data_IF_358673759795
#
_entry.id   IF_358673759795
#
_cell.length_a   1.000
_cell.length_b   1.000
_cell.length_c   1.000
_cell.angle_alpha   90.00
_cell.angle_beta   90.00
_cell.angle_gamma   90.00
#
_symmetry.space_group_name_H-M   'P 1'
#
loop_
_entity.id
_entity.type
_entity.pdbx_description
1 polymer ?
#
# COMPACT_ATOMS: atom_id res chain seq x y z
N UNK A 1 -51.78 43.50 18.88
CA UNK A 1 -50.38 43.15 19.36
C UNK A 1 -50.02 42.84 18.21
N UNK A 2 -49.52 44.13 17.26
CA UNK A 2 -48.92 44.26 15.79
C UNK A 2 -47.55 43.28 15.90
N UNK A 3 -47.83 42.14 15.37
CA UNK A 3 -46.55 41.66 14.83
C UNK A 3 -45.82 42.19 13.47
N UNK A 4 -45.16 43.24 13.52
CA UNK A 4 -44.39 43.84 11.92
C UNK A 4 -44.13 43.20 11.52
N UNK A 5 -44.89 43.32 9.88
CA UNK A 5 -44.14 42.57 8.92
C UNK A 5 -42.60 42.54 8.53
N UNK A 6 -41.84 43.65 9.21
CA UNK A 6 -40.35 43.65 8.94
C UNK A 6 -39.76 42.19 10.02
N UNK A 7 -40.54 41.67 10.89
CA UNK A 7 -39.68 40.14 11.43
C UNK A 7 -40.35 38.93 10.58
N UNK A 8 -40.69 39.15 9.54
CA UNK A 8 -41.06 38.37 8.50
C UNK A 8 -40.40 38.05 7.35
N UNK A 9 -40.01 39.28 7.03
CA UNK A 9 -39.26 39.04 6.06
C UNK A 9 -37.63 38.70 6.21
N UNK A 10 -37.25 38.87 7.58
CA UNK A 10 -36.15 39.00 8.17
C UNK A 10 -35.93 37.43 8.19
N UNK A 11 -36.62 36.67 8.70
CA UNK A 11 -37.17 35.56 9.01
C UNK A 11 -36.97 34.97 7.63
N UNK A 12 -37.61 34.90 6.41
CA UNK A 12 -37.35 34.59 4.78
C UNK A 12 -35.93 34.56 4.66
N UNK A 13 -35.12 36.06 4.88
CA UNK A 13 -34.31 35.90 4.34
C UNK A 13 -32.83 34.99 4.88
N UNK A 14 -32.88 35.32 6.49
CA UNK A 14 -32.25 33.96 7.29
C UNK A 14 -32.28 32.72 6.32
N UNK A 15 -33.52 31.63 6.19
CA UNK A 15 -33.71 30.98 5.89
C UNK A 15 -33.00 30.68 4.57
N UNK A 16 -33.63 31.99 3.56
CA UNK A 16 -32.80 31.72 2.04
C UNK A 16 -31.15 31.73 2.44
N UNK A 17 -30.64 32.30 3.12
CA UNK A 17 -29.34 32.80 3.43
C UNK A 17 -28.44 30.70 3.79
N UNK A 18 -29.61 30.10 4.93
CA UNK A 18 -29.12 29.46 4.80
C UNK A 18 -28.95 28.04 3.99
N UNK A 19 -30.20 28.45 3.02
CA UNK A 19 -29.74 27.29 1.63
C UNK A 19 -29.05 27.51 0.88
N UNK A 20 -28.88 28.63 1.03
CA UNK A 20 -27.36 29.00 -0.30
C UNK A 20 -25.85 28.45 0.35
N UNK A 21 -26.10 28.61 1.64
CA UNK A 21 -24.91 28.43 2.14
C UNK A 21 -24.46 26.92 1.89
N UNK A 22 -26.29 25.64 2.34
CA UNK A 22 -25.93 24.52 2.27
C UNK A 22 -25.57 24.08 0.81
N UNK A 23 -26.26 24.90 -0.12
CA UNK A 23 -25.99 23.90 -1.44
C UNK A 23 -24.81 24.68 -1.77
N UNK A 24 -23.60 25.64 -1.57
CA UNK A 24 -22.24 26.06 -1.73
C UNK A 24 -21.76 25.18 -1.32
N UNK A 25 -21.95 24.73 0.10
CA UNK A 25 -20.94 23.56 0.91
C UNK A 25 -21.15 22.23 0.13
N UNK A 26 -22.03 21.72 -0.05
CA UNK A 26 -22.61 20.67 -1.37
C UNK A 26 -22.03 20.80 -2.32
N UNK A 27 -21.57 21.56 -3.48
CA UNK A 27 -21.28 21.81 -4.02
C UNK A 27 -19.66 21.86 -4.23
N UNK A 28 -19.21 22.53 -3.36
CA UNK A 28 -17.72 22.01 -3.26
C UNK A 28 -17.34 21.00 -2.59
N UNK A 29 -18.14 20.33 -1.35
CA UNK A 29 -17.64 18.92 -0.82
C UNK A 29 -17.77 17.86 -2.58
N UNK A 30 -18.67 18.43 -3.30
CA UNK A 30 -18.92 17.07 -4.43
C UNK A 30 -17.52 17.50 -5.17
N UNK A 31 -16.97 18.59 -5.70
CA UNK A 31 -16.07 19.14 -6.31
C UNK A 31 -14.68 18.12 -5.74
N UNK A 32 -14.65 18.05 -4.30
CA UNK A 32 -13.23 17.18 -3.48
C UNK A 32 -13.34 15.84 -3.94
N UNK A 33 -14.55 15.37 -3.73
CA UNK A 33 -14.88 13.58 -4.07
C UNK A 33 -14.59 13.12 -5.68
N UNK A 34 -15.13 14.05 -6.47
CA UNK A 34 -14.87 14.29 -7.69
C UNK A 34 -13.32 13.95 -8.41
N UNK A 35 -12.84 14.89 -7.67
CA UNK A 35 -11.20 14.96 -7.91
C UNK A 35 -10.83 13.75 -7.59
N UNK A 36 -10.80 13.67 -6.41
CA UNK A 36 -10.34 12.11 -5.83
C UNK A 36 -10.80 10.78 -6.29
N UNK A 37 -12.07 10.53 -6.79
CA UNK A 37 -12.55 9.66 -7.69
C UNK A 37 -11.89 9.80 -9.16
N UNK A 38 -11.68 10.91 -9.55
CA UNK A 38 -10.59 10.92 -10.96
C UNK A 38 -9.12 10.80 -10.33
N UNK A 39 -9.19 10.56 -9.14
CA UNK A 39 -7.45 10.00 -8.93
C UNK A 39 -7.87 8.83 -8.47
N UNK A 40 -7.98 8.02 -7.81
CA UNK A 40 -8.69 7.10 -7.75
C UNK A 40 -8.72 6.43 -9.36
N UNK A 41 -9.85 6.64 -10.31
CA UNK A 41 -9.63 6.21 -11.74
C UNK A 41 -8.46 5.98 -12.11
N UNK A 42 -7.70 7.28 -11.95
CA UNK A 42 -6.54 7.37 -12.25
C UNK A 42 -5.73 6.22 -11.96
N UNK A 43 -5.80 5.51 -10.80
CA UNK A 43 -5.02 4.51 -10.74
C UNK A 43 -5.18 3.41 -11.65
N UNK A 44 -4.14 2.82 -12.58
CA UNK A 44 -3.77 1.58 -13.49
C UNK A 44 -2.59 1.05 -13.22
N UNK A 45 -2.45 -0.35 -12.88
CA UNK A 45 -1.52 -1.41 -13.00
C UNK A 45 -0.97 -1.06 -14.66
N UNK A 46 0.33 -0.45 -14.80
CA UNK A 46 1.12 -0.32 -15.83
C UNK A 46 1.85 -1.72 -16.62
N UNK A 47 1.91 -1.52 -17.46
CA UNK A 47 2.26 -2.81 -18.39
C UNK A 47 3.21 -3.75 -17.86
N UNK A 48 4.48 -3.36 -17.37
CA UNK A 48 5.99 -4.62 -16.73
C UNK A 48 4.53 -5.06 -15.01
N UNK A 49 3.97 -4.12 -14.75
CA UNK A 49 3.19 -4.58 -13.57
C UNK A 49 1.87 -5.20 -13.98
N UNK A 50 1.45 -5.27 -14.64
CA UNK A 50 0.30 -6.37 -15.44
C UNK A 50 0.48 -7.64 -15.70
N UNK A 51 2.03 -7.96 -15.88
CA UNK A 51 2.32 -9.14 -16.25
C UNK A 51 2.53 -10.11 -14.95
N UNK A 52 3.09 -8.73 -14.08
CA UNK A 52 3.62 -10.02 -12.40
C UNK A 52 2.74 -9.27 -11.64
N UNK A 53 0.80 -9.10 -11.69
CA UNK A 53 0.43 -8.65 -10.39
C UNK A 53 1.06 -9.59 -8.60
N UNK A 54 1.47 -10.28 -9.09
CA UNK A 54 2.06 -11.50 -7.57
C UNK A 54 3.06 -10.32 -7.42
N UNK A 55 3.85 -9.67 -7.92
CA UNK A 55 4.96 -8.93 -7.58
C UNK A 55 4.92 -7.43 -6.71
N UNK A 56 3.36 -6.83 -6.62
CA UNK A 56 2.53 -5.75 -5.79
C UNK A 56 1.74 -6.47 -4.92
N UNK A 57 2.81 -7.04 -4.12
CA UNK A 57 2.71 -7.62 -2.34
C UNK A 57 2.51 -6.45 -1.06
N UNK A 58 3.41 -5.50 -1.66
CA UNK A 58 3.85 -4.65 -0.80
C UNK A 58 2.72 -3.27 -0.30
N UNK A 59 2.45 -2.88 0.88
CA UNK A 59 2.13 -1.38 1.02
C UNK A 59 2.86 -1.00 1.92
N UNK A 60 2.87 0.03 2.12
CA UNK A 60 3.13 1.25 2.62
C UNK A 60 2.48 1.66 3.99
N UNK A 61 2.07 1.39 4.97
CA UNK A 61 0.51 1.79 6.21
C UNK A 61 1.18 3.25 6.92
N UNK A 62 1.21 4.23 6.77
CA UNK A 62 0.51 5.35 7.69
C UNK A 62 -0.12 5.32 8.96
N UNK A 63 -0.73 5.98 9.87
CA UNK A 63 -1.70 6.06 10.80
C UNK A 63 -3.12 5.94 10.56
N UNK A 64 -3.25 6.05 9.17
CA UNK A 64 -4.38 6.13 8.64
C UNK A 64 -4.22 6.00 6.59
N UNK A 65 -5.17 5.04 6.15
CA UNK A 65 -5.10 5.05 4.69
C UNK A 65 -5.60 5.98 3.66
N UNK A 66 -4.95 6.19 2.61
CA UNK A 66 -4.88 7.52 1.93
C UNK A 66 -4.05 8.30 2.42
N UNK A 67 -3.38 8.67 3.64
CA UNK A 67 -2.17 9.60 4.20
C UNK A 67 -1.19 9.75 3.15
N UNK A 68 -0.47 11.05 2.96
CA UNK A 68 0.59 10.71 1.78
C UNK A 68 2.10 9.99 2.39
N UNK A 69 2.73 9.95 1.65
CA UNK A 69 3.86 9.01 2.27
C UNK A 69 4.83 9.89 1.74
N UNK A 70 5.67 10.21 2.79
CA UNK A 70 6.90 11.27 2.56
C UNK A 70 7.99 11.01 2.71
N UNK A 71 8.82 11.11 2.40
CA UNK A 71 10.44 10.55 2.20
C UNK A 71 10.82 10.96 3.91
N UNK A 72 11.95 10.43 4.45
CA UNK A 72 12.63 10.15 6.17
C UNK A 72 11.70 9.72 6.96
N UNK A 73 9.87 9.79 6.32
CA UNK A 73 9.22 9.64 7.89
C UNK A 73 9.08 7.73 7.74
N UNK A 74 9.08 7.60 8.97
CA UNK A 74 8.29 6.38 9.46
C UNK A 74 7.10 5.12 8.93
N UNK A 75 7.08 3.91 8.75
CA UNK A 75 5.34 3.34 7.91
C UNK A 75 6.19 1.58 8.23
N UNK A 76 4.68 1.37 8.24
CA UNK A 76 4.45 -0.18 8.48
C UNK A 76 4.89 -0.59 6.70
N UNK A 77 5.97 -1.67 7.03
CA UNK A 77 5.66 -2.02 5.48
C UNK A 77 5.04 -3.71 5.66
N UNK A 78 3.83 -3.71 4.77
CA UNK A 78 2.90 -4.42 5.26
C UNK A 78 3.04 -5.37 3.91
N UNK A 79 3.34 -6.61 4.44
CA UNK A 79 3.17 -7.81 3.18
C UNK A 79 1.52 -8.06 3.13
N UNK A 80 0.89 -8.05 1.80
CA UNK A 80 -0.17 -8.06 1.48
C UNK A 80 -0.98 -9.80 1.92
N UNK A 81 0.28 -10.41 1.70
CA UNK A 81 -0.14 -11.58 1.53
C UNK A 81 -0.12 -12.56 2.54
N UNK A 82 0.91 -12.19 3.78
CA UNK A 82 0.23 -12.63 5.07
C UNK A 82 -0.62 -11.59 5.68
N UNK A 83 -0.58 -10.23 6.05
CA UNK A 83 -1.35 -9.59 6.10
C UNK A 83 -0.03 -8.49 7.90
N UNK A 84 0.83 -9.25 7.44
CA UNK A 84 2.34 -8.64 8.42
C UNK A 84 3.13 -7.60 8.33
N UNK A 85 3.82 -6.58 9.04
CA UNK A 85 4.70 -6.31 8.36
C UNK A 85 6.03 -6.68 9.01
N UNK A 86 7.13 -6.09 8.08
CA UNK A 86 8.43 -6.44 8.72
C UNK A 86 8.56 -5.79 9.95
N UNK A 87 10.02 -6.64 10.17
CA UNK A 87 10.56 -6.38 11.47
C UNK A 87 11.65 -6.53 11.62
N UNK A 88 12.54 -6.47 12.20
CA UNK A 88 14.18 -6.69 13.34
C UNK A 88 13.28 -7.78 14.17
N UNK A 89 13.46 -9.65 13.75
CA UNK A 89 13.68 -10.59 14.99
C UNK A 89 15.23 -10.67 15.35
N UNK A 90 15.30 -10.13 16.40
CA UNK A 90 16.64 -10.90 16.99
C UNK A 90 16.32 -12.15 17.06
N UNK A 91 17.91 -13.12 16.07
CA UNK A 91 18.18 -14.53 16.00
C UNK A 91 19.73 -14.19 16.56
N UNK A 92 20.04 -14.39 17.77
CA UNK A 92 21.65 -14.54 18.28
C UNK A 92 22.19 -15.99 17.21
N UNK A 93 23.37 -15.45 16.64
CA UNK A 93 24.02 -16.69 15.94
C UNK A 93 23.70 -16.79 14.13
N UNK A 94 22.61 -15.31 13.94
CA UNK A 94 22.13 -15.56 12.67
C UNK A 94 23.03 -14.95 11.78
N UNK A 95 23.68 -15.77 10.74
CA UNK A 95 24.21 -15.39 9.27
C UNK A 95 23.15 -14.71 8.65
N UNK A 96 21.85 -14.67 8.77
CA UNK A 96 20.88 -14.06 8.07
C UNK A 96 20.77 -12.71 7.80
N UNK A 97 19.89 -12.04 7.18
CA UNK A 97 19.21 -10.71 7.79
C UNK A 97 18.23 -11.27 8.98
N UNK A 98 18.51 -10.89 9.75
CA UNK A 98 17.63 -10.37 11.13
C UNK A 98 16.09 -10.04 10.86
N UNK A 99 15.26 -10.63 9.87
CA UNK A 99 14.26 -10.35 9.45
C UNK A 99 12.89 -11.32 10.15
N UNK A 100 11.92 -10.50 10.54
CA UNK A 100 10.72 -11.66 10.84
C UNK A 100 9.62 -10.73 10.66
N UNK A 101 8.58 -11.24 11.21
CA UNK A 101 7.04 -10.67 11.09
C UNK A 101 6.49 -9.82 12.34
N UNK A 102 5.84 -8.65 12.22
CA UNK A 102 4.89 -7.82 13.53
C UNK A 102 3.72 -8.87 13.38
N UNK A 103 3.49 -8.88 14.46
CA UNK A 103 2.24 -9.75 15.04
C UNK A 103 0.85 -8.70 13.98
N UNK A 104 0.33 -9.34 13.10
CA UNK A 104 -0.70 -9.09 12.56
C UNK A 104 -2.00 -7.66 12.90
N UNK A 105 -1.73 -7.72 14.40
CA UNK A 105 -2.66 -6.52 14.76
C UNK A 105 -1.62 -5.26 15.16
N UNK A 106 -0.35 -5.75 14.99
CA UNK A 106 0.73 -4.33 15.37
C UNK A 106 0.87 -2.81 14.60
N UNK A 107 0.83 -1.60 14.93
CA UNK A 107 0.71 -0.72 14.69
C UNK A 107 1.94 0.30 15.07
N UNK A 108 2.70 -0.68 14.78
CA UNK A 108 4.49 -0.37 15.17
C UNK A 108 4.82 0.20 14.02
N UNK A 109 5.25 1.67 13.31
CA UNK A 109 6.24 2.27 12.48
C UNK A 109 7.50 2.18 12.47
N UNK A 110 7.67 0.73 11.97
CA UNK A 110 9.39 0.46 12.09
C UNK A 110 10.05 0.55 10.63
N UNK A 111 9.50 1.19 9.61
CA UNK A 111 10.27 0.73 8.38
C UNK A 111 10.67 2.81 7.85
N UNK A 112 11.96 2.82 8.15
CA UNK A 112 11.50 4.55 7.94
C UNK A 112 12.70 4.70 5.85
N UNK A 113 11.20 5.28 5.26
CA UNK A 113 12.08 5.33 3.70
C UNK A 113 12.68 6.62 3.47
N UNK A 114 13.78 6.79 2.40
CA UNK A 114 14.39 8.04 2.02
C UNK A 114 14.68 7.64 0.78
N UNK A 115 14.32 8.91 -0.27
CA UNK A 115 14.01 8.69 -1.56
C UNK A 115 15.54 9.19 -1.55
N UNK A 116 15.85 8.84 -2.88
CA UNK A 116 17.30 9.08 -3.68
C UNK A 116 17.25 10.20 -3.84
N UNK A 117 16.11 10.98 -4.83
CA UNK A 117 15.85 12.51 -5.55
C UNK A 117 14.72 13.20 -4.68
N UNK A 118 15.41 14.33 -3.71
CA UNK A 118 14.45 14.98 -2.89
C UNK A 118 13.78 14.41 -1.86
N UNK A 119 12.83 15.38 -0.73
CA UNK A 119 11.83 15.08 0.28
C UNK A 119 10.85 15.25 0.35
N UNK A 120 10.21 15.17 -0.89
CA UNK A 120 8.62 14.98 -0.98
C UNK A 120 7.79 13.56 -0.76
N UNK A 121 6.54 13.92 -1.17
CA UNK A 121 5.99 12.92 -1.06
C UNK A 121 6.49 11.64 -2.28
N UNK A 122 6.30 10.08 -1.83
CA UNK A 122 6.46 9.18 -2.61
C UNK A 122 5.84 8.88 -3.59
N UNK A 123 6.66 8.33 -5.00
CA UNK A 123 6.33 8.24 -6.24
C UNK A 123 6.41 6.38 -6.55
N UNK A 124 5.40 6.46 -7.69
CA UNK A 124 5.86 5.04 -8.45
C UNK A 124 7.46 5.55 -9.09
N UNK A 125 8.43 4.42 -9.51
CA UNK A 125 9.11 4.86 -9.68
C UNK A 125 10.81 5.67 -9.20
N UNK A 126 9.73 5.89 -8.13
CA UNK A 126 11.43 6.45 -7.08
C UNK A 126 12.01 5.40 -6.61
N UNK A 127 13.50 5.77 -6.97
CA UNK A 127 14.83 4.84 -6.06
C UNK A 127 14.62 5.45 -4.38
N UNK A 128 14.20 4.56 -3.48
CA UNK A 128 14.51 4.55 -2.41
C UNK A 128 15.70 3.66 -1.59
N UNK A 129 15.81 4.48 -0.21
CA UNK A 129 16.30 3.46 0.84
C UNK A 129 15.66 3.18 1.92
N UNK A 130 15.81 1.92 2.84
CA UNK A 130 14.67 1.49 3.38
C UNK A 130 15.31 1.14 4.67
N UNK A 131 15.20 2.00 6.19
CA UNK A 131 15.38 1.28 7.02
C UNK A 131 15.02 0.97 8.39
N UNK A 132 15.40 -0.02 9.00
CA UNK A 132 14.54 -0.90 9.70
C UNK A 132 14.83 -0.11 11.06
N UNK A 133 13.84 -0.05 11.87
CA UNK A 133 14.03 0.61 13.56
C UNK A 133 13.98 -1.09 14.38
N UNK A 134 15.22 -1.00 14.92
CA UNK A 134 16.69 -0.10 14.99
C UNK A 134 18.03 -1.31 14.47
N UNK A 135 18.04 -1.61 13.06
CA UNK A 135 18.21 -2.44 12.43
C UNK A 135 19.40 -1.49 11.27
N UNK A 136 19.24 -0.62 11.21
CA UNK A 136 19.52 0.05 10.32
C UNK A 136 19.38 0.21 9.06
N UNK A 137 20.29 0.70 8.04
CA UNK A 137 19.82 0.63 6.33
C UNK A 137 20.07 -0.71 5.52
N UNK A 138 18.46 -1.22 4.47
CA UNK A 138 18.69 -2.14 4.30
C UNK A 138 19.28 -2.69 2.84
N UNK A 139 20.44 -3.36 2.65
CA UNK A 139 21.11 -3.73 1.61
C UNK A 139 20.95 -4.71 1.40
N UNK A 140 21.63 -4.85 -0.05
CA UNK A 140 21.65 -6.29 -0.88
C UNK A 140 23.10 -6.74 -0.60
N UNK A 141 23.17 -7.75 0.29
CA UNK A 141 24.75 -8.96 0.25
C UNK A 141 24.48 -9.89 -0.66
N UNK A 142 25.11 -10.37 -1.23
CA UNK A 142 25.25 -11.77 -1.99
C UNK A 142 25.80 -12.63 -1.09
N UNK A 143 25.57 -14.34 -1.26
CA UNK A 143 25.85 -14.74 0.15
C UNK A 143 25.78 -16.39 -0.44
N UNK A 144 26.60 -16.74 -1.39
CA UNK A 144 27.00 -17.87 -1.76
C UNK A 144 25.72 -18.33 -2.59
N UNK A 145 25.89 -19.87 -1.89
CA UNK A 145 24.55 -20.91 -2.48
C UNK A 145 23.38 -20.24 -1.55
N UNK A 146 23.30 -19.50 -0.47
CA UNK A 146 22.02 -18.69 0.17
C UNK A 146 20.60 -19.04 -0.56
N UNK A 147 19.96 -19.75 -0.53
CA UNK A 147 18.50 -19.96 -1.10
C UNK A 147 17.66 -18.82 -0.27
N UNK A 148 17.11 -18.13 -0.85
CA UNK A 148 16.02 -16.60 -0.60
C UNK A 148 16.42 -15.20 -0.78
N UNK A 149 15.90 -14.92 0.36
CA UNK A 149 16.42 -13.27 0.49
C UNK A 149 17.74 -13.01 0.81
N UNK A 150 18.51 -11.97 0.56
CA UNK A 150 20.19 -12.07 0.47
C UNK A 150 19.79 -10.55 1.00
N UNK A 151 19.53 -10.15 2.07
CA UNK A 151 19.65 -9.06 2.43
C UNK A 151 20.52 -8.94 3.88
N UNK A 152 21.27 -7.47 4.16
CA UNK A 152 21.69 -7.19 5.48
C UNK A 152 21.36 -6.24 5.83
N UNK A 153 21.92 -5.21 6.92
CA UNK A 153 21.51 -4.45 7.73
C UNK A 153 23.40 -3.37 7.46
N UNK A 154 23.16 -2.34 7.27
CA UNK A 154 24.32 -1.33 7.63
C UNK A 154 23.50 0.12 8.06
N UNK A 155 24.04 0.47 9.59
CA UNK A 155 23.64 1.35 10.29
C UNK A 155 23.65 2.24 9.71
N UNK A 156 24.86 2.61 9.01
CA UNK A 156 25.68 4.03 8.88
C UNK A 156 24.98 4.53 7.53
N UNK A 157 25.20 4.11 6.57
CA UNK A 157 24.44 4.45 5.12
C UNK A 157 23.36 4.13 3.99
N UNK A 158 22.60 5.03 3.75
CA UNK A 158 20.87 4.42 3.23
C UNK A 158 21.72 3.95 1.73
N UNK A 159 21.03 2.71 2.08
CA UNK A 159 21.08 2.32 0.16
C UNK A 159 19.90 2.32 -0.63
N UNK A 160 20.19 3.04 -1.46
CA UNK A 160 19.30 3.60 -3.04
C UNK A 160 19.08 2.14 -3.90
N UNK A 161 18.70 1.06 -3.10
CA UNK A 161 18.73 -0.18 -4.30
C UNK A 161 17.17 -1.19 -4.27
N UNK A 162 16.39 0.06 -3.86
CA UNK A 162 14.80 -0.40 -4.08
C UNK A 162 14.39 0.57 -4.65
N UNK A 163 13.11 0.31 -6.24
CA UNK A 163 12.21 0.84 -6.91
C UNK A 163 10.91 0.44 -6.55
N UNK A 164 10.43 1.78 -6.40
CA UNK A 164 9.19 1.36 -6.30
C UNK A 164 8.07 1.06 -7.03
N UNK A 165 7.30 0.38 -7.26
CA UNK A 165 6.83 -0.10 -8.79
C UNK A 165 5.37 -0.25 -8.64
N UNK A 166 4.66 -0.66 -9.38
CA UNK A 166 3.16 -1.16 -9.41
C UNK A 166 1.65 -0.25 -10.11
N UNK A 167 2.42 1.33 -10.29
CA UNK A 167 1.70 2.43 -11.28
C UNK A 167 2.63 2.86 -12.38
N UNK A 168 1.93 3.90 -12.38
CA UNK A 168 2.28 5.03 -13.44
C UNK A 168 3.16 5.71 -13.06
N UNK A 169 4.67 6.02 -13.63
CA UNK A 169 5.87 6.34 -12.92
C UNK A 169 5.39 7.52 -12.68
N UNK A 170 5.89 8.72 -11.41
CA UNK A 170 5.97 9.55 -11.34
C UNK A 170 4.26 9.78 -10.83
N UNK A 171 3.67 8.74 -10.63
CA UNK A 171 2.50 8.75 -9.88
C UNK A 171 2.85 9.16 -8.23
N UNK A 172 1.95 10.08 -7.57
CA UNK A 172 1.74 10.11 -5.85
C UNK A 172 1.30 8.66 -5.27
N UNK A 173 1.98 7.82 -4.45
CA UNK A 173 1.70 7.25 -3.27
C UNK A 173 1.07 7.33 -1.89
N UNK A 174 -0.45 6.40 -1.83
CA UNK A 174 -0.51 7.05 -0.45
C UNK A 174 -0.75 5.90 0.07
N UNK A 175 -0.72 5.59 1.63
CA UNK A 175 -0.72 4.50 2.53
C UNK A 175 -1.72 3.89 2.38
N UNK A 176 -1.27 2.37 2.33
CA UNK A 176 -2.53 1.60 1.66
C UNK A 176 -2.41 1.05 0.25
N UNK A 177 -2.00 1.60 -0.48
CA UNK A 177 -2.09 1.47 -1.78
C UNK A 177 -0.98 0.06 -1.70
N UNK A 178 -0.86 -0.73 -3.33
CA UNK A 178 -0.49 -1.81 -3.45
C UNK A 178 0.74 -1.31 -4.22
N UNK A 179 2.18 -1.84 -3.92
CA UNK A 179 3.58 -1.80 -4.57
C UNK A 179 3.89 -3.06 -4.62
N UNK A 180 5.02 -2.71 -5.44
CA UNK A 180 6.11 -4.04 -5.97
C UNK A 180 7.50 -3.13 -5.57
N UNK A 181 8.37 -3.72 -4.70
CA UNK A 181 9.36 -3.47 -4.01
C UNK A 181 10.68 -4.08 -5.01
N UNK A 182 11.19 -3.27 -6.43
CA UNK A 182 11.98 -3.93 -7.21
C UNK A 182 13.42 -3.89 -6.49
N UNK A 183 14.40 -4.46 -6.71
CA UNK A 183 15.54 -4.53 -5.97
C UNK A 183 16.22 -4.45 -7.07
N UNK A 184 17.24 -3.31 -7.60
CA UNK A 184 18.49 -3.14 -8.62
C UNK A 184 19.56 -3.93 -8.87
N UNK A 185 20.20 -4.16 -7.69
CA UNK A 185 21.60 -4.93 -7.46
C UNK A 185 21.04 -6.23 -7.66
N UNK A 186 19.76 -7.16 -7.53
CA UNK A 186 19.35 -7.93 -7.90
C UNK A 186 18.26 -8.23 -9.29
N UNK A 187 17.84 -7.46 -9.36
CA UNK A 187 16.93 -6.97 -11.03
C UNK A 187 15.78 -7.89 -10.56
N UNK A 188 15.34 -8.09 -8.90
CA UNK A 188 13.93 -8.82 -8.90
C UNK A 188 13.31 -7.97 -8.13
N UNK A 189 11.76 -8.09 -7.84
CA UNK A 189 10.87 -7.76 -6.91
C UNK A 189 11.01 -8.71 -5.78
N UNK A 190 10.80 -8.22 -5.10
CA UNK A 190 10.97 -8.76 -3.42
C UNK A 190 9.09 -9.60 -3.27
N UNK A 191 9.17 -11.00 -2.73
CA UNK A 191 7.84 -11.31 -2.74
C UNK A 191 8.06 -12.45 -1.59
N UNK A 192 6.43 -12.46 -1.00
CA UNK A 192 6.40 -13.31 -0.40
C UNK A 192 6.52 -14.66 -0.97
N UNK A 193 7.59 -15.15 -0.16
CA UNK A 193 7.89 -16.65 -0.55
C UNK A 193 8.51 -17.51 0.82
N UNK A 194 7.32 -18.47 0.89
CA UNK A 194 7.35 -19.27 2.31
C UNK A 194 8.84 -20.41 2.08
N UNK A 195 8.88 -20.53 3.49
CA UNK A 195 10.74 -20.98 3.59
C UNK A 195 10.41 -21.93 4.59
N UNK A 196 11.60 -22.92 4.75
CA UNK A 196 11.59 -23.83 6.13
C UNK A 196 12.33 -23.05 7.22
N UNK A 197 13.43 -22.54 6.96
CA UNK A 197 14.45 -21.38 7.29
C UNK A 197 14.18 -20.21 6.89
N UNK A 198 14.54 -19.19 8.21
CA UNK A 198 14.95 -17.75 7.76
C UNK A 198 12.91 -17.27 7.83
N UNK A 199 13.23 -15.75 7.16
CA UNK A 199 11.92 -14.94 6.86
C UNK A 199 11.53 -15.64 5.39
N UNK A 200 10.03 -15.65 5.62
CA UNK A 200 9.53 -16.10 4.02
C UNK A 200 9.20 -14.79 3.17
N UNK A 201 10.46 -14.43 2.40
CA UNK A 201 11.05 -13.84 1.56
C UNK A 201 11.89 -14.39 0.19
N UNK A 202 11.49 -13.83 -0.89
CA UNK A 202 12.43 -14.19 -1.97
C UNK A 202 11.93 -13.20 -3.24
N UNK A 203 12.85 -13.48 -4.38
CA UNK A 203 13.01 -12.77 -5.41
C UNK A 203 12.09 -13.21 -6.73
N UNK A 204 10.89 -12.38 -6.91
CA UNK A 204 10.42 -13.25 -8.09
C UNK A 204 11.00 -13.81 -9.26
N UNK A 205 10.56 -14.96 -9.82
CA UNK A 205 11.13 -16.04 -10.37
C UNK A 205 13.01 -16.16 -10.61
N UNK A 206 13.18 -15.72 -9.08
CA UNK A 206 14.95 -16.31 -9.19
C UNK A 206 14.87 -17.28 -7.41
N UNK A 207 13.72 -17.23 -6.40
CA UNK A 207 13.90 -17.68 -5.46
C UNK A 207 12.99 -18.98 -6.10
N UNK A 208 13.25 -20.21 -5.59
CA UNK A 208 12.47 -21.64 -5.52
C UNK A 208 11.44 -21.68 -4.32
N UNK A 209 10.02 -20.80 -4.26
CA UNK A 209 9.79 -20.63 -3.41
C UNK A 209 8.45 -21.40 -3.60
N UNK A 210 8.49 -22.50 -4.68
CA UNK A 210 7.88 -23.54 -4.86
C UNK A 210 7.97 -24.78 -4.63
N UNK A 211 9.60 -24.60 -3.49
CA UNK A 211 10.00 -25.74 -3.44
C UNK A 211 9.84 -26.86 -2.33
N UNK A 212 9.48 -28.57 -2.54
CA UNK A 212 8.59 -29.16 -1.29
C UNK A 212 8.74 -28.45 -0.13
N UNK A 213 10.04 -28.17 0.60
CA UNK A 213 10.53 -28.08 1.52
C UNK A 213 10.03 -26.41 2.30
N UNK A 214 9.44 -25.77 1.25
CA UNK A 214 8.41 -24.61 1.31
C UNK A 214 7.03 -24.76 1.60
N UNK A 215 6.99 -25.66 0.56
CA UNK A 215 5.30 -26.22 0.75
C UNK A 215 5.20 -26.99 2.28
N UNK A 216 5.92 -27.47 2.55
CA UNK A 216 6.08 -28.15 3.77
C UNK A 216 5.72 -26.95 5.19
N UNK A 217 6.40 -26.13 4.92
CA UNK A 217 6.69 -25.26 6.21
C UNK A 217 5.29 -24.19 5.93
N UNK A 218 4.79 -24.08 4.77
CA UNK A 218 3.42 -23.65 4.68
C UNK A 218 2.16 -24.23 5.45
N UNK A 219 2.63 -25.41 5.58
CA UNK A 219 1.54 -26.42 6.53
C UNK A 219 1.76 -26.33 7.55
N UNK A 220 3.02 -26.51 8.14
CA UNK A 220 2.95 -26.45 9.29
C UNK A 220 2.84 -24.76 10.03
N UNK A 221 3.83 -23.63 9.59
CA UNK A 221 3.56 -22.60 9.87
C UNK A 221 2.84 -20.96 8.98
N UNK A 222 2.04 -21.71 8.13
CA UNK A 222 1.35 -20.55 7.32
C UNK A 222 -0.14 -20.38 6.87
N UNK A 223 -1.14 -21.29 8.12
CA UNK A 223 -2.27 -21.54 7.25
C UNK A 223 -2.99 -20.13 7.27
N UNK A 224 -2.86 -18.92 7.75
CA UNK A 224 -3.65 -17.57 7.55
C UNK A 224 -3.75 -16.46 6.79
N UNK A 225 -3.00 -16.44 5.83
CA UNK A 225 -2.57 -15.69 4.75
C UNK A 225 -3.78 -15.52 3.59
N UNK A 226 -3.83 -14.40 3.04
CA UNK A 226 -4.80 -13.96 1.96
C UNK A 226 -4.47 -14.74 0.70
N UNK A 227 -3.00 -15.03 0.62
CA UNK A 227 -2.77 -16.25 -0.26
C UNK A 227 -2.38 -17.63 0.08
N UNK A 228 -2.96 -18.14 1.37
CA UNK A 228 -2.62 -19.26 1.44
C UNK A 228 -3.78 -19.96 0.81
N UNK A 229 -3.36 -21.46 0.86
CA UNK A 229 -4.20 -22.68 -0.19
C UNK A 229 -6.21 -22.66 -0.61
N UNK A 230 -6.50 -21.76 0.31
CA UNK A 230 -7.89 -21.41 0.62
C UNK A 230 -8.78 -20.03 0.21
N UNK A 231 -8.13 -19.18 -0.25
CA UNK A 231 -7.94 -17.85 -0.58
C UNK A 231 -8.06 -17.56 -1.80
N UNK A 232 -6.31 -17.04 -2.28
CA UNK A 232 -5.96 -17.20 -3.39
C UNK A 232 -4.60 -18.36 -3.69
N UNK A 233 -5.32 -19.79 -3.91
CA UNK A 233 -4.44 -20.73 -3.94
C UNK A 233 -3.80 -20.30 -5.37
N UNK A 234 -2.85 -21.16 -6.22
CA UNK A 234 -2.10 -20.89 -7.22
C UNK A 234 -3.38 -20.35 -8.32
N UNK A 235 -3.03 -19.48 -9.08
CA UNK A 235 -3.45 -19.38 -10.55
C UNK A 235 -4.82 -18.49 -10.82
N UNK A 236 -5.44 -17.48 -9.91
CA UNK A 236 -6.14 -16.26 -10.43
C UNK A 236 -5.86 -15.18 -10.81
N UNK A 237 -4.96 -14.76 -11.39
CA UNK A 237 -3.95 -13.86 -11.74
C UNK A 237 -5.15 -12.67 -12.16
N UNK A 238 -6.93 -12.81 -12.37
CA UNK A 238 -7.48 -11.91 -12.31
C UNK A 238 -8.24 -11.24 -10.49
N UNK A 239 -8.52 -12.44 -10.06
CA UNK A 239 -8.77 -12.48 -8.44
C UNK A 239 -7.71 -11.34 -8.29
N UNK A 240 -6.76 -11.91 -8.11
CA UNK A 240 -5.16 -10.91 -7.87
C UNK A 240 -5.24 -9.15 -8.42
N UNK A 241 -5.72 -9.43 -9.86
CA UNK A 241 -5.49 -8.24 -9.78
C UNK A 241 -6.75 -7.45 -9.50
N UNK A 242 -7.88 -7.65 -9.46
CA UNK A 242 -9.05 -7.25 -8.65
C UNK A 242 -8.73 -7.00 -7.50
N UNK A 243 -8.43 -7.94 -6.39
CA UNK A 243 -7.97 -7.75 -5.21
C UNK A 243 -7.08 -6.31 -4.74
N UNK A 244 -5.77 -5.64 -5.84
CA UNK A 244 -5.18 -5.07 -5.98
C UNK A 244 -5.67 -3.84 -6.22
N UNK A 245 -6.83 -3.91 -7.28
CA UNK A 245 -7.43 -2.46 -7.93
C UNK A 245 -8.29 -2.41 -6.86
N UNK A 246 -9.15 -3.00 -5.90
CA UNK A 246 -9.77 -2.77 -5.03
C UNK A 246 -9.14 -1.88 -3.79
N UNK A 247 -8.53 -2.69 -3.52
CA UNK A 247 -7.63 -2.02 -2.30
C UNK A 247 -6.88 -0.86 -2.59
N UNK A 248 -6.32 -0.53 -3.93
CA UNK A 248 -5.51 0.53 -4.88
C UNK A 248 -6.87 2.03 -4.27
N UNK A 249 -7.82 1.55 -4.60
CA UNK A 249 -9.09 2.59 -5.23
C UNK A 249 -9.60 2.29 -3.55
N UNK A 250 -10.32 1.66 -2.99
CA UNK A 250 -10.51 1.77 -1.53
C UNK A 250 -9.87 2.92 -0.67
N UNK A 251 -8.90 2.67 -0.64
CA UNK A 251 -7.54 3.11 -0.06
C UNK A 251 -7.84 5.05 -0.36
N UNK A 252 -7.83 5.23 -1.88
CA UNK A 252 -7.82 7.00 -2.24
C UNK A 252 -9.02 6.95 -1.94
N UNK A 253 -10.45 6.17 -1.86
CA UNK A 253 -11.51 6.62 -1.21
C UNK A 253 -11.31 7.00 0.22
N UNK A 254 -10.70 6.24 1.45
CA UNK A 254 -10.21 6.82 2.59
C UNK A 254 -8.96 8.02 2.94
N UNK A 255 -8.71 9.08 1.62
CA UNK A 255 -8.36 10.30 2.01
C UNK A 255 -8.86 10.94 2.13
N UNK A 256 -10.57 10.86 1.79
CA UNK A 256 -11.69 11.46 1.90
C UNK A 256 -12.09 10.83 3.31
N UNK A 257 -12.34 12.37 4.48
CA UNK A 257 -13.37 12.30 5.55
C UNK A 257 -14.65 11.74 5.02
N UNK A 258 -15.24 11.56 3.75
CA UNK A 258 -16.52 10.47 3.73
C UNK A 258 -17.33 10.20 4.48
N UNK A 259 -16.76 9.74 6.09
CA UNK A 259 -17.29 10.25 6.83
C UNK A 259 -18.47 10.81 7.02
N UNK A 260 -18.10 12.46 6.70
CA UNK A 260 -19.31 13.43 6.74
C UNK A 260 -20.38 13.33 5.25
N UNK A 261 -20.12 12.15 4.51
CA UNK A 261 -20.98 12.65 3.08
C UNK A 261 -21.74 11.65 2.75
N UNK A 262 -22.56 11.45 3.89
CA UNK A 262 -23.36 10.53 3.88
C UNK A 262 -24.44 10.12 2.32
N UNK A 263 -24.81 11.23 2.15
CA UNK A 263 -25.66 11.31 0.92
C UNK A 263 -24.47 11.53 -0.50
N UNK A 264 -23.41 11.19 -0.54
CA UNK A 264 -22.99 10.70 -1.42
C UNK A 264 -22.04 9.50 -1.59
N UNK A 265 -22.32 8.34 -0.54
CA UNK A 265 -21.99 7.06 -0.66
C UNK A 265 -22.56 5.91 -1.70
N UNK A 266 -23.47 6.82 -2.21
CA UNK A 266 -24.12 5.51 -3.84
C UNK A 266 -23.25 5.80 -4.76
N UNK A 267 -23.00 7.37 -4.81
CA UNK A 267 -22.12 7.97 -6.48
C UNK A 267 -20.88 7.19 -6.28
N UNK A 268 -20.33 7.23 -4.77
CA UNK A 268 -18.59 6.78 -4.40
C UNK A 268 -18.61 5.47 -4.61
N UNK A 269 -19.66 4.59 -4.40
CA UNK A 269 -19.46 3.34 -4.48
C UNK A 269 -19.52 2.77 -5.83
N UNK A 270 -20.63 4.04 -6.68
CA UNK A 270 -20.65 3.42 -8.20
C UNK A 270 -19.53 3.65 -8.76
N UNK A 271 -18.95 4.71 -8.68
CA UNK A 271 -17.48 4.99 -9.32
C UNK A 271 -16.34 4.08 -8.86
N UNK A 272 -16.23 3.77 -7.94
CA UNK A 272 -15.19 2.87 -7.38
C UNK A 272 -15.95 1.13 -7.85
N UNK A 273 -16.29 1.13 -8.22
CA UNK A 273 -17.04 -0.35 -9.04
C UNK A 273 -16.47 -0.45 -10.59
N UNK A 274 -16.67 0.66 -11.20
CA UNK A 274 -16.59 1.08 -12.59
C UNK A 274 -15.13 1.19 -12.64
N UNK A 275 -14.43 2.18 -11.68
CA UNK A 275 -13.13 2.09 -11.34
C UNK A 275 -12.00 1.27 -11.47
N UNK A 276 -12.76 0.20 -10.60
CA UNK A 276 -12.51 -1.27 -10.35
C UNK A 276 -12.21 -2.50 -11.61
N UNK A 277 -13.30 -2.01 -12.10
CA UNK A 277 -13.20 -2.52 -13.97
C UNK A 277 -12.95 -2.11 -14.70
N UNK A 278 -12.28 -0.71 -14.71
CA UNK A 278 -11.65 -0.53 -15.62
C UNK A 278 -9.58 -0.40 -15.59
N UNK A 279 -9.44 -0.71 -13.84
CA UNK A 279 -8.36 -1.41 -13.67
C UNK A 279 -8.29 -2.77 -13.68
N UNK A 280 -9.49 -3.61 -13.49
CA UNK A 280 -8.92 -5.25 -14.11
C UNK A 280 -8.64 -5.28 -15.19
N UNK A 281 -9.63 -4.34 -16.24
CA UNK A 281 -9.58 -4.89 -17.40
C UNK A 281 -8.44 -4.11 -18.36
N UNK A 282 -7.43 -3.52 -17.87
CA UNK A 282 -6.42 -3.00 -18.69
C UNK A 282 -5.13 -3.48 -18.20
#
# INVERSE_FOLDING_TARGET
MSITKKNLIFKIFLIGMSFVALNSKVIAEDSRAIRIAKQAISFQIVGNAKNKPHAMQWQFKASKDGRQLLSGNHYRLINIANGRGIMRQNRPHSRAANLGWLASNSKTYNVLIKRQKGNGQLRYGDVVALNLKPYGWLRYKRRGRAGGINLADDDHKPHYIWVVRGGNHGKKIYSGMPLALYNTKVKADMTYCPRTFGIDLGWFGKSKCNSWSARLSNTVWGVNGLFGKKRLGAVNRAKIKRYICETAIGTVADTTDVASLNLAKPVINKIEKEAVKRCVNL
#
